data_IF_795788543927
#
_entry.id   IF_795788543927
#
_cell.length_a   1.000
_cell.length_b   1.000
_cell.length_c   1.000
_cell.angle_alpha   90.00
_cell.angle_beta   90.00
_cell.angle_gamma   90.00
#
_symmetry.space_group_name_H-M   'P 1'
#
loop_
_entity.id
_entity.type
_entity.pdbx_description
1 polymer ?
#
# COMPACT_ATOMS: atom_id res chain seq x y z
N UNK A 1 -13.95 -12.90 -0.43
CA UNK A 1 -13.16 -12.78 1.05
C UNK A 1 -14.77 -12.63 1.73
N UNK A 2 -14.57 -13.01 2.94
CA UNK A 2 -16.04 -13.61 4.05
C UNK A 2 -15.77 -13.28 5.33
N UNK A 3 -16.41 -12.76 5.92
CA UNK A 3 -16.66 -12.82 7.59
C UNK A 3 -17.69 -13.07 8.20
N UNK A 4 -17.75 -14.29 8.97
CA UNK A 4 -19.00 -14.72 9.50
C UNK A 4 -18.69 -14.93 10.91
N UNK A 5 -19.53 -14.29 12.26
CA UNK A 5 -19.23 -14.48 13.08
C UNK A 5 -17.83 -13.56 13.71
N UNK A 6 -17.54 -13.75 15.01
CA UNK A 6 -15.59 -13.72 15.22
C UNK A 6 -15.11 -14.77 14.25
N UNK A 7 -14.99 -14.60 12.84
CA UNK A 7 -14.15 -15.32 12.08
C UNK A 7 -13.70 -14.54 10.38
N UNK A 8 -12.85 -14.93 9.59
CA UNK A 8 -13.01 -14.21 8.45
C UNK A 8 -12.48 -15.65 7.66
N UNK A 9 -12.35 -15.29 6.32
CA UNK A 9 -12.31 -16.60 5.62
C UNK A 9 -11.68 -15.51 3.82
N UNK A 10 -10.57 -16.40 3.21
CA UNK A 10 -10.50 -15.93 1.96
C UNK A 10 -10.63 -17.58 1.14
N UNK A 11 -11.63 -17.04 0.15
CA UNK A 11 -11.50 -18.36 -0.71
C UNK A 11 -10.59 -18.43 -2.30
N UNK A 12 -10.24 -19.42 -2.51
CA UNK A 12 -9.61 -19.31 -3.81
C UNK A 12 -11.25 -19.33 -4.83
N UNK A 13 -10.80 -18.42 -6.08
CA UNK A 13 -11.85 -18.74 -6.87
C UNK A 13 -10.86 -19.29 -8.47
N UNK A 14 -10.00 -19.48 -8.51
CA UNK A 14 -8.89 -19.84 -9.18
C UNK A 14 -9.46 -21.32 -9.93
N UNK A 15 -8.64 -21.79 -11.01
CA UNK A 15 -8.32 -23.01 -11.44
C UNK A 15 -8.42 -24.00 -10.62
N UNK A 16 -8.09 -24.28 -9.56
CA UNK A 16 -7.11 -24.66 -8.64
C UNK A 16 -7.68 -24.95 -7.19
N UNK A 17 -8.66 -23.87 -6.91
CA UNK A 17 -9.91 -24.29 -6.17
C UNK A 17 -10.75 -25.23 -6.10
N UNK A 18 -10.65 -26.36 -6.41
CA UNK A 18 -11.09 -27.56 -5.64
C UNK A 18 -9.99 -28.21 -5.52
N UNK A 19 -8.83 -28.05 -5.79
CA UNK A 19 -7.54 -28.75 -5.58
C UNK A 19 -6.32 -28.57 -4.39
N UNK A 20 -6.76 -28.54 -2.82
CA UNK A 20 -6.28 -28.00 -1.93
C UNK A 20 -4.70 -27.97 -1.64
N UNK A 21 -4.27 -29.19 -2.30
CA UNK A 21 -2.83 -28.91 -1.93
C UNK A 21 -1.73 -28.28 -2.92
N UNK A 22 -2.40 -27.09 -3.77
CA UNK A 22 -2.22 -26.42 -4.53
C UNK A 22 -2.75 -25.04 -4.41
N UNK A 23 -4.29 -25.06 -4.23
CA UNK A 23 -5.27 -23.99 -3.85
C UNK A 23 -4.71 -23.27 -2.60
N UNK A 24 -4.95 -24.25 -1.51
CA UNK A 24 -4.36 -23.54 -0.37
C UNK A 24 -2.77 -22.70 0.01
N UNK A 25 -1.84 -23.07 -0.48
CA UNK A 25 -0.53 -22.58 -0.79
C UNK A 25 -0.52 -21.35 -2.06
N UNK A 26 -1.34 -21.48 -3.09
CA UNK A 26 -1.68 -20.04 -3.72
C UNK A 26 -2.70 -19.46 -2.68
N UNK A 27 -3.44 -19.64 -2.21
CA UNK A 27 -4.10 -18.63 -1.61
C UNK A 27 -3.38 -17.85 -0.08
N UNK A 28 -2.65 -18.21 0.54
CA UNK A 28 -1.75 -17.92 0.89
C UNK A 28 -0.75 -17.02 0.54
N UNK A 29 0.15 -17.06 -0.65
CA UNK A 29 0.61 -16.53 -1.33
C UNK A 29 -0.12 -15.16 -1.60
N UNK A 30 -1.33 -15.47 -2.38
CA UNK A 30 -1.65 -14.50 -2.58
C UNK A 30 -2.21 -13.57 -1.54
N UNK A 31 -2.35 -13.61 0.15
CA UNK A 31 -2.53 -13.41 1.02
C UNK A 31 -1.36 -12.48 1.80
N UNK A 32 -0.18 -13.44 1.59
CA UNK A 32 1.20 -12.53 1.50
C UNK A 32 1.51 -11.69 0.79
N UNK A 33 1.14 -11.61 -0.73
CA UNK A 33 0.93 -10.18 -1.63
C UNK A 33 0.89 -9.49 -0.90
N UNK A 34 -0.47 -9.11 -0.51
CA UNK A 34 -1.16 -8.00 0.53
C UNK A 34 0.55 -7.44 1.67
N UNK A 35 0.84 -8.19 2.77
CA UNK A 35 1.91 -7.60 3.35
C UNK A 35 3.17 -7.45 2.60
N UNK A 36 3.69 -7.63 1.30
CA UNK A 36 4.36 -7.64 0.27
C UNK A 36 4.65 -6.70 -0.17
N UNK A 37 2.97 -5.60 -0.71
CA UNK A 37 2.41 -4.69 -1.23
C UNK A 37 2.29 -3.41 -0.13
N UNK A 38 2.34 -3.50 1.54
CA UNK A 38 2.14 -2.82 2.15
C UNK A 38 3.72 -2.32 2.35
N UNK A 39 4.40 -3.81 2.83
CA UNK A 39 5.76 -3.45 2.97
C UNK A 39 6.70 -2.65 1.89
N UNK A 40 6.34 -2.58 0.63
CA UNK A 40 7.07 -2.09 -0.39
C UNK A 40 6.14 -0.67 -0.57
N UNK A 41 5.40 0.07 0.16
CA UNK A 41 4.78 1.20 -0.03
C UNK A 41 5.73 1.73 1.44
N UNK A 42 5.98 1.03 2.08
CA UNK A 42 6.99 1.84 3.06
C UNK A 42 8.02 1.68 2.86
N UNK A 43 8.64 0.55 2.11
CA UNK A 43 10.09 1.02 1.84
C UNK A 43 10.10 2.31 0.59
N UNK A 44 8.81 2.71 -0.49
CA UNK A 44 8.78 3.82 -1.28
C UNK A 44 9.03 5.43 -0.60
N UNK A 45 8.05 5.19 0.78
CA UNK A 45 7.95 6.38 2.24
C UNK A 45 9.75 6.51 2.60
N UNK A 46 10.69 5.64 2.86
CA UNK A 46 11.77 5.37 3.30
C UNK A 46 13.02 5.92 2.20
N UNK A 47 12.68 5.19 0.74
CA UNK A 47 13.42 6.17 -0.24
C UNK A 47 13.23 7.44 -0.34
N UNK A 48 11.96 7.97 -0.23
CA UNK A 48 11.92 9.35 -0.73
C UNK A 48 12.36 9.75 0.85
N UNK A 49 12.47 9.81 1.96
CA UNK A 49 12.46 10.14 3.21
C UNK A 49 14.63 10.60 2.91
N UNK A 50 15.60 9.33 2.42
CA UNK A 50 16.61 9.16 2.51
C UNK A 50 16.85 10.33 0.83
N UNK A 51 16.39 10.53 0.13
CA UNK A 51 16.60 11.20 -1.29
C UNK A 51 16.41 12.67 -0.97
N UNK A 52 15.35 13.01 0.28
CA UNK A 52 15.09 14.75 0.91
C UNK A 52 16.07 14.68 2.07
N UNK A 53 16.55 14.01 3.04
CA UNK A 53 16.92 14.66 4.25
C UNK A 53 18.57 13.53 4.28
N UNK A 54 18.46 12.92 3.76
CA UNK A 54 19.85 12.20 3.38
C UNK A 54 20.44 12.11 2.21
N UNK A 55 20.61 12.68 0.91
CA UNK A 55 20.97 12.29 -0.74
C UNK A 55 22.25 11.67 -0.16
N UNK A 56 23.10 11.90 0.95
CA UNK A 56 24.74 11.20 1.09
C UNK A 56 23.72 9.52 0.96
N UNK A 57 22.99 8.88 1.55
CA UNK A 57 23.08 7.40 1.56
C UNK A 57 22.42 6.93 0.11
N UNK A 58 21.78 7.95 -0.31
CA UNK A 58 20.78 7.49 -1.59
C UNK A 58 21.72 6.31 -2.09
N UNK A 59 23.39 5.92 -2.38
CA UNK A 59 23.84 4.78 -2.56
C UNK A 59 22.96 3.61 -2.52
N UNK A 60 22.62 3.28 -1.55
CA UNK A 60 22.18 2.31 -0.81
C UNK A 60 20.68 1.72 -2.18
N UNK A 61 20.20 2.44 -2.59
CA UNK A 61 19.24 2.45 -3.40
C UNK A 61 19.65 2.24 -5.09
N UNK A 62 21.22 2.58 -5.29
CA UNK A 62 22.10 2.38 -6.69
C UNK A 62 22.35 0.87 -6.87
N UNK A 63 22.61 0.61 -7.87
CA UNK A 63 22.67 -0.46 -8.61
C UNK A 63 22.78 -2.14 -7.63
N UNK A 64 23.34 -2.83 -7.82
CA UNK A 64 22.98 -4.19 -6.90
C UNK A 64 22.97 -3.83 -5.43
N UNK A 65 23.25 -2.75 -4.88
CA UNK A 65 22.85 -2.60 -3.02
C UNK A 65 20.99 -2.31 -3.24
N UNK A 66 20.38 -2.30 -3.91
CA UNK A 66 19.00 -1.89 -3.81
C UNK A 66 18.53 -3.46 -3.59
N UNK A 67 18.78 -4.83 -3.64
CA UNK A 67 18.33 -5.91 -3.17
C UNK A 67 18.60 -5.88 -1.71
N UNK A 68 19.49 -5.35 -1.05
CA UNK A 68 19.68 -5.32 0.49
C UNK A 68 18.22 -4.37 0.52
N UNK A 69 17.47 -3.29 0.44
CA UNK A 69 16.67 -2.78 0.62
C UNK A 69 15.38 -3.12 0.49
N UNK A 70 15.24 -4.32 -0.60
CA UNK A 70 14.11 -5.12 -0.62
C UNK A 70 14.11 -6.40 0.07
N UNK A 71 15.19 -7.02 0.89
CA UNK A 71 15.04 -7.88 1.46
C UNK A 71 14.28 -7.21 2.52
N UNK A 72 13.91 -6.39 3.63
CA UNK A 72 12.83 -6.64 4.53
C UNK A 72 11.60 -6.89 4.20
N UNK A 73 11.28 -6.48 2.75
CA UNK A 73 9.55 -6.77 1.94
C UNK A 73 9.70 -8.21 1.94
N UNK A 74 10.71 -8.97 1.30
CA UNK A 74 10.43 -10.44 1.18
C UNK A 74 10.19 -11.10 2.33
N UNK A 75 11.65 -10.73 3.40
CA UNK A 75 11.06 -11.43 4.74
C UNK A 75 9.28 -11.22 5.24
N UNK A 76 8.63 -9.94 5.30
CA UNK A 76 7.57 -9.41 5.28
C UNK A 76 6.63 -10.05 4.59
N UNK A 77 7.07 -10.75 3.06
CA UNK A 77 5.90 -11.27 2.76
C UNK A 77 6.18 -12.99 2.53
N UNK A 78 7.17 -13.97 3.43
CA UNK A 78 7.46 -14.76 3.41
C UNK A 78 7.18 -15.17 5.04
N UNK A 79 6.94 -14.04 5.55
CA UNK A 79 6.15 -14.44 7.35
C UNK A 79 5.02 -14.45 6.88
N UNK A 80 4.39 -13.24 6.26
CA UNK A 80 3.18 -13.76 5.90
C UNK A 80 2.49 -14.65 5.30
N UNK A 81 2.67 -14.76 4.71
CA UNK A 81 2.43 -16.01 3.61
C UNK A 81 3.10 -17.65 4.38
N UNK A 82 3.96 -17.49 5.37
CA UNK A 82 4.19 -18.49 6.36
C UNK A 82 3.06 -19.03 7.41
N UNK A 83 2.68 -17.54 7.97
CA UNK A 83 1.57 -17.03 8.72
C UNK A 83 0.05 -17.47 8.43
N UNK A 84 -0.13 -17.31 7.14
CA UNK A 84 -1.52 -17.57 6.68
C UNK A 84 -1.68 -19.33 6.61
N UNK A 85 -0.23 -19.72 5.73
CA UNK A 85 -0.22 -21.07 5.26
C UNK A 85 -0.30 -22.15 6.90
N UNK A 86 0.39 -22.29 7.59
CA UNK A 86 0.91 -22.97 8.59
C UNK A 86 -0.11 -22.52 9.88
N UNK A 87 -0.84 -21.77 10.07
CA UNK A 87 -1.86 -20.80 11.12
C UNK A 87 -3.57 -20.96 10.99
N UNK A 88 -3.59 -20.40 9.87
CA UNK A 88 -4.53 -20.62 9.11
C UNK A 88 -4.96 -21.52 7.88
N UNK A 89 -4.76 -22.95 8.38
CA UNK A 89 -5.25 -23.96 7.06
C UNK A 89 -6.82 -24.22 7.42
N UNK A 90 -7.48 -25.28 6.28
CA UNK A 90 -8.95 -25.99 6.65
C UNK A 90 -8.80 -26.58 7.91
N UNK A 91 -9.86 -26.65 8.49
CA UNK A 91 -9.23 -27.83 9.21
C UNK A 91 -11.62 -27.82 9.54
N UNK A 92 -12.04 -29.06 9.89
CA UNK A 92 -13.14 -29.49 9.73
C UNK A 92 -13.96 -28.72 10.53
N UNK A 93 -13.68 -28.16 11.87
CA UNK A 93 -14.90 -26.82 12.20
C UNK A 93 -14.43 -25.68 11.18
N UNK A 94 -13.63 -25.44 10.72
CA UNK A 94 -13.34 -24.26 9.77
C UNK A 94 -14.60 -24.49 8.63
N UNK A 95 -14.47 -25.89 7.88
CA UNK A 95 -15.13 -26.07 6.91
C UNK A 95 -16.44 -26.11 7.51
N UNK A 96 -17.29 -26.80 8.74
CA UNK A 96 -18.62 -26.60 8.98
C UNK A 96 -18.82 -24.86 8.95
N UNK A 97 -18.06 -24.00 9.57
CA UNK A 97 -18.56 -22.93 10.06
C UNK A 97 -18.83 -22.16 8.85
N UNK A 98 -18.09 -21.74 7.66
CA UNK A 98 -18.51 -21.65 6.31
C UNK A 98 -19.28 -21.99 5.28
N UNK A 99 -19.87 -23.46 5.18
CA UNK A 99 -20.56 -24.27 4.48
C UNK A 99 -21.91 -23.56 4.39
N UNK A 100 -23.00 -22.74 5.08
CA UNK A 100 -23.48 -22.37 4.96
C UNK A 100 -23.76 -21.30 3.68
N UNK A 101 -23.01 -20.78 4.35
CA UNK A 101 -22.41 -19.20 4.06
C UNK A 101 -21.92 -19.18 2.54
N UNK A 102 -20.77 -20.10 2.05
CA UNK A 102 -20.10 -20.65 0.55
C UNK A 102 -21.60 -20.95 -0.25
N UNK A 103 -22.30 -22.14 0.31
CA UNK A 103 -23.13 -22.35 -0.58
C UNK A 103 -24.20 -21.55 -0.70
N UNK A 104 -24.28 -20.38 0.14
CA UNK A 104 -25.97 -19.71 -0.17
C UNK A 104 -25.09 -18.38 -1.38
N UNK A 105 -23.94 -17.79 -0.69
CA UNK A 105 -23.68 -16.25 -1.63
C UNK A 105 -22.68 -16.66 -2.86
N UNK A 106 -22.35 -18.15 -2.97
CA UNK A 106 -21.51 -18.54 -3.89
C UNK A 106 -21.48 -20.01 -5.44
N UNK A 107 -22.27 -20.86 -4.11
CA UNK A 107 -22.84 -21.83 -4.50
C UNK A 107 -21.75 -22.66 -4.55
N UNK A 108 -20.79 -23.01 -3.49
CA UNK A 108 -19.49 -23.56 -3.33
C UNK A 108 -19.05 -24.61 -1.96
N UNK A 109 -19.02 -25.31 -1.74
CA UNK A 109 -18.95 -26.42 -0.84
C UNK A 109 -17.34 -26.05 -0.11
N UNK A 110 -17.79 -25.85 1.48
CA UNK A 110 -16.25 -25.03 1.84
C UNK A 110 -15.39 -26.88 1.90
N UNK A 111 -16.15 -28.15 2.05
CA UNK A 111 -15.56 -29.45 2.42
C UNK A 111 -14.73 -29.36 1.49
N UNK A 112 -15.14 -29.26 0.45
CA UNK A 112 -13.88 -29.29 -0.85
C UNK A 112 -13.29 -27.95 -1.25
N UNK A 113 -13.50 -26.61 -1.38
CA UNK A 113 -12.86 -25.67 -1.14
C UNK A 113 -11.47 -25.25 -0.99
N UNK A 114 -10.76 -24.61 -1.62
CA UNK A 114 -9.15 -24.28 -1.19
C UNK A 114 -9.57 -22.70 -0.41
N UNK A 115 -9.49 -22.52 0.88
CA UNK A 115 -9.83 -21.45 1.63
C UNK A 115 -8.87 -21.33 3.19
N UNK A 116 -8.42 -20.06 3.38
CA UNK A 116 -7.84 -20.17 4.62
C UNK A 116 -8.54 -19.62 5.60
N UNK A 117 -8.72 -19.62 6.80
CA UNK A 117 -9.53 -18.68 7.76
C UNK A 117 -9.07 -18.80 9.00
N UNK A 118 -9.29 -17.54 9.48
CA UNK A 118 -8.69 -17.09 10.90
C UNK A 118 -10.33 -17.42 11.79
N UNK A 119 -9.95 -18.09 12.64
CA UNK A 119 -11.51 -18.05 13.67
C UNK A 119 -10.74 -17.27 15.56
N UNK A 120 -11.20 -16.64 15.27
CA UNK A 120 -11.40 -15.91 16.68
C UNK A 120 -11.83 -16.46 17.82
N UNK A 121 -13.07 -16.84 17.70
CA UNK A 121 -13.80 -17.27 18.69
C UNK A 121 -14.75 -18.34 17.99
N UNK A 122 -14.89 -19.79 18.65
CA UNK A 122 -15.63 -20.66 18.18
C UNK A 122 -16.78 -20.30 18.35
N UNK A 123 -17.99 -20.76 17.46
CA UNK A 123 -19.58 -21.01 17.86
C UNK A 123 -19.93 -21.77 18.85
N UNK A 124 -20.69 -21.45 19.70
CA UNK A 124 -21.12 -22.89 20.26
C UNK A 124 -21.80 -24.04 19.80
N UNK A 125 -21.14 -25.45 20.27
CA UNK A 125 -21.54 -26.83 19.69
C UNK A 125 -22.88 -27.43 20.61
N UNK A 126 -23.70 -27.97 20.17
CA UNK A 126 -24.29 -29.16 21.61
C UNK A 126 -23.10 -29.47 22.32
N UNK A 127 -22.07 -29.80 22.05
CA UNK A 127 -20.95 -30.48 23.19
C UNK A 127 -20.43 -29.21 24.09
N UNK A 128 -19.96 -27.84 23.50
CA UNK A 128 -18.83 -27.26 24.03
C UNK A 128 -19.59 -25.88 23.51
N UNK A 129 -19.36 -24.83 24.71
CA UNK A 129 -19.95 -23.40 24.80
C UNK A 129 -18.71 -22.53 23.94
N UNK A 130 -19.68 -21.40 23.55
CA UNK A 130 -18.67 -20.25 22.46
C UNK A 130 -17.07 -19.89 23.41
N UNK A 131 -16.17 -20.35 22.48
CA UNK A 131 -15.19 -20.23 22.94
C UNK A 131 -13.69 -19.81 22.61
N UNK A 132 -12.81 -19.23 22.86
CA UNK A 132 -11.70 -17.85 22.41
C UNK A 132 -10.66 -18.93 21.51
N UNK A 133 -10.01 -18.97 20.66
CA UNK A 133 -9.51 -19.90 19.65
C UNK A 133 -7.89 -18.84 20.05
N UNK A 134 -7.44 -19.19 21.33
CA UNK A 134 -5.31 -19.05 21.50
C UNK A 134 -4.87 -19.26 20.49
N UNK A 135 -5.03 -20.14 19.87
CA UNK A 135 -3.88 -20.42 19.09
C UNK A 135 -4.31 -19.30 17.52
N UNK A 136 -5.43 -18.54 17.48
CA UNK A 136 -5.85 -17.94 15.94
C UNK A 136 -5.42 -16.48 16.78
N UNK A 137 -5.11 -16.02 17.95
CA UNK A 137 -4.51 -14.60 18.64
C UNK A 137 -3.17 -14.63 18.24
N UNK A 138 -2.23 -15.82 17.59
CA UNK A 138 -0.94 -15.60 16.91
C UNK A 138 -1.14 -15.21 16.00
N UNK A 139 -1.86 -15.80 14.77
CA UNK A 139 -1.53 -14.97 13.23
C UNK A 139 -2.42 -13.49 13.18
N UNK A 140 -3.12 -13.61 14.36
CA UNK A 140 -3.67 -12.10 14.45
C UNK A 140 -2.97 -11.07 14.86
N UNK A 141 -2.33 -11.34 15.80
CA UNK A 141 -1.47 -10.67 16.77
C UNK A 141 0.35 -10.28 15.38
N UNK A 142 0.41 -11.45 14.46
CA UNK A 142 1.40 -11.24 13.59
C UNK A 142 1.03 -9.94 12.30
N UNK A 143 -0.08 -10.42 12.01
CA UNK A 143 -0.56 -9.33 10.89
C UNK A 143 -0.62 -8.30 11.16
N UNK A 144 -1.23 -7.87 12.70
CA UNK A 144 -1.76 -6.43 12.78
C UNK A 144 0.24 -5.77 13.32
N UNK A 145 1.10 -6.62 13.98
CA UNK A 145 2.31 -6.38 14.23
C UNK A 145 2.76 -5.71 12.96
N UNK A 146 2.51 -6.15 11.57
CA UNK A 146 3.27 -5.70 10.75
C UNK A 146 2.86 -4.82 9.89
N UNK A 147 1.36 -4.49 9.86
CA UNK A 147 0.53 -3.65 9.63
C UNK A 147 1.01 -1.86 10.40
N UNK A 148 0.69 -2.27 11.92
CA UNK A 148 1.62 -1.08 12.36
C UNK A 148 2.99 -0.85 12.32
N UNK A 149 3.85 -1.98 12.14
CA UNK A 149 5.31 -2.01 11.84
C UNK A 149 5.38 -0.50 10.61
N UNK A 150 4.91 -1.30 9.37
CA UNK A 150 4.87 -0.38 8.28
C UNK A 150 4.17 0.65 8.36
N UNK A 151 2.99 0.70 8.71
CA UNK A 151 2.35 1.91 9.03
C UNK A 151 3.01 3.31 9.88
N UNK A 152 3.83 2.85 10.70
CA UNK A 152 4.42 3.77 11.68
C UNK A 152 5.70 3.90 10.75
N UNK A 153 6.75 3.60 9.99
CA UNK A 153 7.47 3.67 9.18
C UNK A 153 6.69 4.33 8.04
N UNK A 154 6.13 4.31 7.64
CA UNK A 154 5.36 5.72 6.33
C UNK A 154 5.31 6.72 7.05
N UNK A 155 4.26 7.15 8.50
CA UNK A 155 3.63 8.36 9.23
C UNK A 155 5.09 8.89 9.92
N UNK A 156 6.36 8.11 10.02
CA UNK A 156 7.59 8.82 10.69
C UNK A 156 8.26 8.99 9.22
N UNK A 157 8.44 8.31 8.03
CA UNK A 157 9.46 8.75 7.01
C UNK A 157 8.59 9.84 6.27
N UNK A 158 7.24 9.82 6.16
CA UNK A 158 6.43 10.94 5.81
C UNK A 158 6.20 12.44 6.35
N UNK A 159 6.68 12.32 7.90
CA UNK A 159 6.43 14.02 8.76
C UNK A 159 7.61 14.03 8.41
N UNK A 160 9.43 13.52 8.14
CA UNK A 160 10.36 13.40 8.34
C UNK A 160 10.87 14.55 7.15
N UNK A 161 10.22 13.71 5.80
CA UNK A 161 10.20 14.20 4.94
C UNK A 161 9.96 15.82 4.65
N UNK A 162 8.68 15.27 5.24
CA UNK A 162 7.97 16.65 4.76
C UNK A 162 8.60 18.11 6.11
N UNK A 163 8.81 17.53 7.07
CA UNK A 163 9.42 18.77 8.06
C UNK A 163 10.94 19.53 6.99
N UNK A 164 11.27 18.42 6.62
CA UNK A 164 13.36 18.65 5.96
C UNK A 164 12.36 19.99 4.63
N UNK A 165 11.62 19.30 3.97
CA UNK A 165 10.94 20.34 3.07
C UNK A 165 10.33 21.71 2.96
N UNK A 166 9.92 21.51 4.11
CA UNK A 166 9.63 22.57 4.89
C UNK A 166 10.57 23.89 5.91
N UNK A 167 11.44 23.21 6.21
CA UNK A 167 12.86 24.02 6.70
C UNK A 167 13.43 24.44 5.71
N UNK A 168 13.75 23.70 4.78
CA UNK A 168 14.57 24.45 3.17
C UNK A 168 13.90 25.19 2.69
N UNK A 169 12.26 25.36 2.66
CA UNK A 169 11.62 26.04 2.05
C UNK A 169 11.72 27.73 2.12
N UNK A 170 12.76 27.59 3.15
CA UNK A 170 12.88 29.37 3.38
C UNK A 170 13.75 30.31 2.51
N UNK A 171 14.74 28.98 2.45
CA UNK A 171 15.94 30.16 1.09
C UNK A 171 15.35 29.53 0.07
N UNK A 172 14.09 29.23 -0.22
CA UNK A 172 14.49 28.82 -1.77
C UNK A 172 13.70 29.98 -2.96
N UNK A 173 13.76 29.68 -3.84
CA UNK A 173 13.55 30.55 -5.26
C UNK A 173 12.21 30.91 -5.24
N UNK A 174 11.27 31.66 -5.85
CA UNK A 174 9.36 31.30 -5.74
C UNK A 174 9.22 29.85 -6.93
N UNK A 175 9.88 29.80 -8.02
CA UNK A 175 9.71 28.71 -8.81
C UNK A 175 10.04 27.42 -7.97
N UNK A 176 11.11 27.27 -7.32
CA UNK A 176 11.26 26.07 -6.51
C UNK A 176 10.37 25.69 -5.08
N UNK A 177 9.67 26.97 -4.95
CA UNK A 177 8.99 27.06 -3.41
C UNK A 177 7.34 26.72 -4.09
N UNK A 178 6.84 26.80 -5.39
CA UNK A 178 5.37 26.14 -6.15
C UNK A 178 5.93 24.32 -6.19
N UNK A 179 7.30 24.24 -6.72
CA UNK A 179 7.25 22.91 -7.03
C UNK A 179 7.22 21.86 -5.57
N UNK A 180 8.16 22.77 -4.42
CA UNK A 180 8.28 21.93 -2.97
C UNK A 180 6.87 22.35 -2.79
N UNK A 181 5.73 22.71 -2.95
CA UNK A 181 4.42 22.92 -2.76
C UNK A 181 3.36 21.70 -3.20
N UNK A 182 3.83 21.60 -4.40
CA UNK A 182 3.29 20.29 -5.32
C UNK A 182 3.70 18.95 -4.74
N UNK A 183 5.22 19.05 -4.35
CA UNK A 183 5.57 18.21 -3.98
C UNK A 183 4.73 17.83 -2.33
N UNK A 184 4.94 18.79 -2.38
CA UNK A 184 4.82 18.39 -0.31
C UNK A 184 2.79 17.90 -0.75
N UNK A 185 1.78 18.69 -1.52
CA UNK A 185 0.45 17.73 -1.60
C UNK A 185 0.28 16.37 -2.40
N UNK A 186 1.18 16.23 -3.47
CA UNK A 186 1.20 14.82 -3.96
C UNK A 186 1.76 13.84 -2.73
N UNK A 187 2.60 14.31 -1.91
CA UNK A 187 3.43 13.48 -0.61
C UNK A 187 2.15 12.99 0.05
N UNK A 188 1.38 14.24 0.35
CA UNK A 188 0.48 14.06 1.07
C UNK A 188 -0.81 12.83 0.62
N UNK A 189 -1.09 13.40 -0.71
CA UNK A 189 -2.09 12.25 -1.14
C UNK A 189 -1.91 10.99 -1.35
N UNK A 190 -0.13 10.50 -1.70
CA UNK A 190 0.46 9.24 -1.79
C UNK A 190 0.31 8.74 -0.53
N UNK A 191 0.14 9.41 0.69
CA UNK A 191 0.06 8.76 2.10
C UNK A 191 -1.14 7.98 2.22
N UNK A 192 -2.09 9.27 1.92
CA UNK A 192 -3.53 8.61 2.05
C UNK A 192 -4.14 7.60 0.92
N UNK A 193 -3.99 7.52 -0.43
CA UNK A 193 -4.54 7.12 -0.70
C UNK A 193 -4.14 5.18 -0.51
N UNK A 194 -3.23 5.01 0.16
CA UNK A 194 -2.72 3.44 0.37
C UNK A 194 -3.79 3.24 1.79
N UNK A 195 -3.29 4.33 2.25
CA UNK A 195 -4.17 4.46 4.14
C UNK A 195 -6.02 3.82 3.33
N UNK A 196 -6.54 4.61 2.44
CA UNK A 196 -7.82 4.26 2.37
C UNK A 196 -7.99 3.01 1.87
N UNK A 197 -6.70 2.98 0.47
CA UNK A 197 -7.53 1.58 -0.33
C UNK A 197 -6.81 0.31 0.30
N UNK A 198 -5.57 0.53 1.28
CA UNK A 198 -4.89 -0.80 1.55
C UNK A 198 -4.60 -1.35 2.84
N UNK A 199 -4.65 -0.13 3.67
CA UNK A 199 -4.83 -0.61 4.91
C UNK A 199 -6.10 -0.54 5.99
N UNK A 200 -6.56 0.25 5.54
CA UNK A 200 -8.15 0.50 6.17
C UNK A 200 -9.30 -0.78 5.37
N UNK A 201 -9.05 -0.90 4.50
CA UNK A 201 -10.00 -2.31 4.20
C UNK A 201 -9.70 -3.74 4.41
N UNK A 202 -7.87 -3.90 4.82
CA UNK A 202 -7.02 -5.15 5.08
C UNK A 202 -7.56 -4.92 6.86
N UNK A 203 -7.27 -4.03 7.37
CA UNK A 203 -7.38 -3.80 8.31
C UNK A 203 -8.70 -4.04 9.44
N UNK A 204 -9.83 -3.21 8.64
CA UNK A 204 -10.94 -3.44 8.64
C UNK A 204 -11.51 -5.24 8.61
N UNK A 205 -10.72 -5.67 7.24
CA UNK A 205 -11.00 -7.20 7.56
C UNK A 205 -10.49 -8.47 8.15
N UNK A 206 -9.47 -7.94 9.22
CA UNK A 206 -8.79 -8.46 10.07
C UNK A 206 -9.48 -7.91 11.50
N UNK A 207 -9.55 -6.94 12.00
CA UNK A 207 -9.71 -6.45 12.94
C UNK A 207 -11.44 -6.28 13.73
N UNK A 208 -12.12 -6.16 12.59
CA UNK A 208 -13.66 -6.17 12.90
C UNK A 208 -14.24 -7.48 13.17
N UNK A 209 -14.16 -8.06 12.62
CA UNK A 209 -14.56 -9.38 13.12
C UNK A 209 -13.95 -10.18 14.82
N UNK A 210 -12.48 -9.76 14.89
CA UNK A 210 -12.12 -9.81 16.13
C UNK A 210 -12.86 -9.08 17.08
N UNK A 211 -13.50 -7.59 17.23
CA UNK A 211 -14.66 -7.01 17.64
C UNK A 211 -15.81 -8.09 17.95
N UNK A 212 -16.51 -8.50 16.67
CA UNK A 212 -17.52 -9.50 16.64
C UNK A 212 -18.95 -8.58 15.68
N UNK A 213 -17.62 -7.93 14.81
CA UNK A 213 -18.68 -6.68 13.97
C UNK A 213 -18.53 -7.94 12.74
N UNK A 214 -19.32 -8.33 12.15
CA UNK A 214 -19.71 -8.91 10.91
C UNK A 214 -19.85 -8.14 10.16
N UNK A 215 -18.61 -8.44 8.67
CA UNK A 215 -18.82 -7.99 7.53
C UNK A 215 -19.65 -8.53 5.97
N UNK A 216 -19.94 -10.19 6.40
CA UNK A 216 -20.83 -10.73 5.51
C UNK A 216 -19.71 -10.49 4.03
N UNK A 217 -20.65 -10.52 3.26
CA UNK A 217 -20.01 -10.39 1.36
C UNK A 217 -19.25 -9.06 1.35
N UNK A 218 -19.72 -8.08 2.02
CA UNK A 218 -18.98 -6.77 1.92
C UNK A 218 -17.61 -6.94 2.47
N UNK A 219 -17.00 -7.71 3.00
CA UNK A 219 -15.47 -8.19 3.18
C UNK A 219 -14.75 -8.50 1.10
N UNK A 220 -15.19 -8.88 0.43
CA UNK A 220 -15.64 -9.12 -0.46
C UNK A 220 -14.44 -7.49 -1.21
N UNK A 221 -15.21 -6.19 -0.82
CA UNK A 221 -14.79 -5.25 -0.95
C UNK A 221 -13.26 -4.80 -0.52
N UNK A 222 -12.53 -5.43 0.10
CA UNK A 222 -11.43 -5.05 0.81
C UNK A 222 -10.56 -6.05 -1.09
N UNK A 223 -10.71 -6.57 -1.37
CA UNK A 223 -10.15 -7.32 -2.49
C UNK A 223 -10.30 -6.08 -3.59
N UNK A 224 -10.97 -5.57 -4.24
CA UNK A 224 -11.56 -4.44 -4.92
C UNK A 224 -10.93 -3.33 -4.58
N UNK A 225 -10.64 -2.52 -3.24
CA UNK A 225 -10.09 -1.19 -2.88
C UNK A 225 -8.41 -1.94 -3.31
N UNK A 226 -7.91 -2.78 -2.89
CA UNK A 226 -6.66 -3.50 -3.17
C UNK A 226 -6.58 -3.67 -4.71
N UNK A 227 -7.29 -3.84 -5.43
CA UNK A 227 -7.19 -4.10 -7.07
C UNK A 227 -6.92 -2.80 -7.43
N UNK A 228 -7.85 -1.33 -6.77
CA UNK A 228 -7.70 -0.19 -7.52
C UNK A 228 -6.69 0.40 -7.26
N UNK A 229 -5.27 0.08 -6.21
CA UNK A 229 -4.74 0.77 -6.00
C UNK A 229 -3.46 1.11 -7.00
N UNK A 230 -3.49 0.07 -7.93
CA UNK A 230 -1.73 0.30 -8.92
C UNK A 230 -3.23 1.07 -9.95
N UNK A 231 -3.82 1.37 -10.41
CA UNK A 231 -4.36 2.45 -11.22
C UNK A 231 -4.67 3.92 -10.40
N UNK A 232 -5.05 4.02 -8.81
CA UNK A 232 -5.06 5.15 -8.70
C UNK A 232 -3.35 6.06 -8.20
N UNK A 233 -2.73 5.05 -8.04
CA UNK A 233 -1.75 6.08 -7.63
C UNK A 233 -1.00 6.79 -9.13
N UNK A 234 -0.72 6.13 -10.40
CA UNK A 234 -0.31 7.08 -11.37
C UNK A 234 -1.28 7.87 -12.10
N UNK A 235 -2.63 7.76 -11.47
CA UNK A 235 -3.10 8.93 -11.63
C UNK A 235 -3.68 10.03 -10.86
N UNK A 236 -2.91 9.80 -9.15
CA UNK A 236 -3.14 11.04 -8.85
C UNK A 236 -1.75 11.61 -8.83
N UNK A 237 -0.69 11.24 -9.66
CA UNK A 237 0.57 11.48 -9.72
C UNK A 237 -0.07 12.38 -11.34
N UNK A 238 -0.55 11.96 -12.35
CA UNK A 238 -0.95 12.83 -13.87
C UNK A 238 -1.51 13.86 -13.53
N UNK A 239 -2.81 13.82 -12.25
CA UNK A 239 -3.64 14.91 -11.73
C UNK A 239 -2.76 16.19 -11.00
N UNK A 240 -2.09 15.57 -10.14
CA UNK A 240 -1.49 16.41 -9.43
C UNK A 240 -0.07 17.73 -9.66
N UNK A 241 0.57 16.50 -10.71
CA UNK A 241 1.61 17.40 -11.11
C UNK A 241 1.26 18.07 -12.39
N UNK A 242 1.55 19.24 -12.64
CA UNK A 242 1.34 20.20 -13.66
C UNK A 242 1.98 19.73 -14.76
N UNK A 243 3.15 19.36 -15.10
CA UNK A 243 3.99 19.08 -16.27
C UNK A 243 3.64 17.64 -16.52
N UNK A 244 3.08 16.51 -16.04
CA UNK A 244 2.40 15.88 -16.69
C UNK A 244 0.80 15.57 -17.01
N UNK A 245 0.37 16.66 -16.11
CA UNK A 245 -0.74 16.87 -16.58
C UNK A 245 -0.70 17.75 -17.80
N UNK A 246 -0.13 18.80 -18.24
CA UNK A 246 0.08 19.79 -19.06
C UNK A 246 0.55 18.62 -20.66
N UNK A 247 1.49 17.96 -20.22
CA UNK A 247 2.01 16.48 -21.16
C UNK A 247 0.83 15.91 -21.74
N UNK A 248 0.04 15.43 -20.67
CA UNK A 248 -0.63 14.61 -21.22
C UNK A 248 -2.16 14.58 -21.72
N UNK A 249 -2.87 16.16 -21.01
CA UNK A 249 -3.59 17.27 -21.96
C UNK A 249 -3.33 17.64 -22.78
N UNK A 250 -2.17 17.59 -23.80
CA UNK A 250 -1.34 18.47 -24.56
C UNK A 250 -1.72 20.35 -24.32
N UNK A 251 -1.75 20.40 -23.16
CA UNK A 251 -2.03 22.08 -23.17
C UNK A 251 -0.43 22.87 -23.45
N UNK A 252 -0.34 23.04 -24.43
CA UNK A 252 0.84 24.30 -25.35
C UNK A 252 1.14 24.52 -24.01
N UNK A 253 2.43 24.70 -23.82
CA UNK A 253 3.21 25.23 -22.83
C UNK A 253 3.67 26.78 -23.13
N UNK A 254 2.23 28.21 -23.64
CA UNK A 254 2.69 29.11 -23.76
C UNK A 254 4.50 29.38 -23.02
N UNK A 255 4.92 29.86 -24.13
CA UNK A 255 5.85 30.11 -24.00
C UNK A 255 5.92 31.31 -23.22
N UNK A 256 6.59 31.62 -22.28
CA UNK A 256 6.98 33.09 -21.60
C UNK A 256 7.57 33.78 -22.62
N UNK A 257 7.33 35.06 -23.76
CA UNK A 257 7.87 35.33 -24.00
C UNK A 257 9.03 36.40 -23.37
N UNK A 258 10.42 36.16 -23.31
CA UNK A 258 11.17 36.90 -22.41
C UNK A 258 11.43 37.78 -23.22
N UNK A 259 10.84 39.26 -22.51
CA UNK A 259 11.15 40.82 -23.31
C UNK A 259 12.57 40.55 -22.69
N UNK A 260 13.40 40.40 -23.39
CA UNK A 260 14.59 41.27 -23.53
C UNK A 260 14.36 42.65 -23.84
N UNK A 261 14.51 42.75 -22.56
CA UNK A 261 14.39 44.38 -22.51
C UNK A 261 16.00 44.79 -22.70
N UNK A 262 16.27 45.18 -23.95
CA UNK A 262 17.29 46.32 -24.80
C UNK A 262 17.48 47.44 -24.28
N UNK A 263 18.68 47.56 -23.25
CA UNK A 263 18.96 48.59 -22.73
C UNK A 263 20.31 48.87 -23.71
N UNK A 264 19.79 50.10 -24.30
CA UNK A 264 20.50 51.09 -25.19
C UNK A 264 21.88 51.74 -24.50
N UNK A 265 22.78 50.92 -24.35
CA UNK A 265 24.21 51.89 -24.35
C UNK A 265 24.91 52.23 -25.65
N UNK A 266 24.43 53.35 -25.51
CA UNK A 266 25.20 54.33 -26.59
C UNK A 266 26.26 53.98 -26.24
N UNK A 267 27.26 53.81 -27.49
CA UNK A 267 29.01 53.75 -27.52
C UNK A 267 29.04 54.98 -28.34
N UNK A 268 29.96 56.08 -27.92
CA UNK A 268 30.50 56.88 -28.20
C UNK A 268 32.02 56.32 -29.13
N UNK A 269 31.93 56.68 -29.92
CA UNK A 269 32.57 56.13 -30.76
C UNK A 269 33.39 57.06 -32.05
N UNK A 270 34.44 58.08 -31.55
CA UNK A 270 35.09 58.93 -32.60
C UNK A 270 36.39 58.55 -32.45
N UNK A 271 36.65 57.27 -33.42
CA UNK A 271 38.21 57.82 -34.56
C UNK A 271 39.03 58.45 -34.11
N UNK A 272 40.46 57.62 -33.88
CA UNK A 272 41.66 58.33 -34.61
C UNK A 272 41.92 58.47 -35.56
N UNK A 273 42.24 59.21 -36.78
CA UNK A 273 42.86 59.48 -37.87
C UNK A 273 44.11 59.90 -37.63
N UNK A 274 45.39 59.69 -38.72
CA UNK A 274 46.80 59.32 -38.16
C UNK A 274 46.85 60.98 -39.63
N UNK A 275 47.63 62.21 -39.24
CA UNK A 275 48.52 62.53 -40.28
C UNK A 275 49.63 63.41 -39.36
#
# INVERSE_FOLDING_TARGET
MFCKGRSLTVCSDGPFTLYRPVGVPLTALYCGCFGGCISLLALHFYYRYIAVCKPDKLYHFEGKRIIYTLLPCYIIFAVWTGNVYFLMPPTEEKERIYYDVLMENYNVDSYKVSFISMVYKSPATETEPEHWNLMQLLPFFICCSIMDLCLSTIVWCGLKALTQMKNCGAHMSKKTKELNRQLFLTLGMQTLLPLITMYLPVGSFIFLPFLGIELGANANNTGAFIGLYPALDPLIAILLIKDFRNYVFCRKKTLMKVSTTTGNTEKSASTFHVS
#
